data_IF_869972578488
#
_entry.id   IF_869972578488
#
_cell.length_a   1.000
_cell.length_b   1.000
_cell.length_c   1.000
_cell.angle_alpha   90.00
_cell.angle_beta   90.00
_cell.angle_gamma   90.00
#
_symmetry.space_group_name_H-M   'P 1'
#
loop_
_entity.id
_entity.type
_entity.pdbx_description
1 polymer ?
#
# COMPACT_ATOMS: atom_id res chain seq x y z
N UNK A 1 -15.00 -3.40 78.30
CA UNK A 1 -15.19 -3.36 77.07
C UNK A 1 -15.23 -2.50 76.45
N UNK A 2 -14.10 -1.64 75.69
CA UNK A 2 -14.72 -0.54 74.31
C UNK A 2 -14.50 -1.23 73.42
N UNK A 3 -15.29 -1.00 72.52
CA UNK A 3 -15.41 -1.19 71.05
C UNK A 3 -14.57 -0.06 70.41
N UNK A 4 -13.62 -0.65 69.33
CA UNK A 4 -13.12 0.37 68.27
C UNK A 4 -13.99 -0.07 67.02
N UNK A 5 -14.43 0.84 66.57
CA UNK A 5 -15.01 1.45 65.05
C UNK A 5 -13.63 1.35 63.91
N UNK A 6 -13.40 0.60 63.52
CA UNK A 6 -12.28 1.07 62.43
C UNK A 6 -13.57 1.35 60.73
N UNK A 7 -13.38 2.81 60.93
CA UNK A 7 -14.31 3.29 59.48
C UNK A 7 -13.36 3.15 58.32
N UNK A 8 -13.25 2.48 57.37
CA UNK A 8 -12.73 1.99 56.27
C UNK A 8 -13.37 2.99 55.09
N UNK A 9 -12.55 3.74 54.42
CA UNK A 9 -12.52 5.11 53.44
C UNK A 9 -11.76 4.60 52.02
N UNK A 10 -13.08 4.24 51.34
CA UNK A 10 -12.82 3.42 49.77
C UNK A 10 -12.61 4.30 49.15
N UNK A 11 -11.59 4.60 49.01
CA UNK A 11 -11.22 5.49 47.69
C UNK A 11 -11.51 5.20 46.33
N UNK A 12 -12.42 5.74 45.63
CA UNK A 12 -12.99 5.43 44.07
C UNK A 12 -11.87 6.35 43.41
N UNK A 13 -10.99 5.43 42.85
CA UNK A 13 -10.22 5.84 41.93
C UNK A 13 -10.86 6.05 40.18
N UNK A 14 -11.67 7.03 40.03
CA UNK A 14 -12.05 7.50 38.96
C UNK A 14 -11.10 7.25 37.37
N UNK A 15 -10.79 6.85 37.03
CA UNK A 15 -10.23 5.84 35.75
C UNK A 15 -10.58 6.89 34.63
N UNK A 16 -10.10 8.42 34.24
CA UNK A 16 -10.53 8.99 32.82
C UNK A 16 -9.77 8.23 31.79
N UNK A 17 -10.60 7.51 31.40
CA UNK A 17 -9.97 7.27 29.50
C UNK A 17 -10.39 8.67 28.93
N UNK A 18 -8.86 9.38 28.27
CA UNK A 18 -8.61 10.28 27.71
C UNK A 18 -9.08 9.67 26.15
N UNK A 19 -10.29 10.35 25.69
CA UNK A 19 -10.35 9.87 24.28
C UNK A 19 -8.86 9.80 23.49
N UNK A 20 -9.04 8.08 22.80
CA UNK A 20 -7.79 8.65 21.72
C UNK A 20 -7.40 9.35 20.59
N UNK A 21 -6.95 10.62 20.53
CA UNK A 21 -7.32 11.35 19.10
C UNK A 21 -6.72 10.63 18.10
N UNK A 22 -7.89 10.65 17.62
CA UNK A 22 -7.80 10.10 16.38
C UNK A 22 -6.85 10.34 15.20
N UNK A 23 -5.80 10.72 15.37
CA UNK A 23 -4.85 11.47 14.60
C UNK A 23 -5.56 11.95 13.06
N UNK A 24 -5.52 12.93 12.82
CA UNK A 24 -5.67 13.32 11.39
C UNK A 24 -5.15 12.26 10.63
N UNK A 25 -5.66 11.95 9.71
CA UNK A 25 -4.95 11.26 8.18
C UNK A 25 -4.63 12.76 7.61
N UNK A 26 -3.15 12.32 7.59
CA UNK A 26 -2.27 13.86 6.54
C UNK A 26 -2.82 13.47 5.54
N UNK A 27 -2.83 14.56 4.77
CA UNK A 27 -3.48 14.51 3.39
C UNK A 27 -1.96 13.67 2.40
N UNK A 28 -2.07 13.48 1.12
CA UNK A 28 -0.98 12.73 -0.38
C UNK A 28 0.55 13.97 0.80
N UNK A 29 1.85 13.84 0.82
CA UNK A 29 2.46 14.29 0.59
C UNK A 29 2.90 15.78 -0.02
N UNK A 30 2.94 16.95 0.09
CA UNK A 30 2.98 18.26 -0.12
C UNK A 30 3.70 17.95 -1.83
N UNK A 31 4.85 17.32 -1.81
CA UNK A 31 5.88 17.37 -2.93
C UNK A 31 4.80 16.33 -4.32
N UNK A 32 4.07 15.55 -3.98
CA UNK A 32 3.49 14.42 -4.33
C UNK A 32 1.67 14.57 -4.87
N UNK A 33 1.24 15.54 -4.06
CA UNK A 33 -0.08 15.95 -3.98
C UNK A 33 -0.79 16.39 -5.61
N UNK A 34 -0.04 17.13 -5.80
CA UNK A 34 -0.26 17.53 -7.39
C UNK A 34 -0.54 16.51 -8.43
N UNK A 35 0.96 15.70 -8.74
CA UNK A 35 1.20 14.74 -9.00
C UNK A 35 -0.32 13.56 -9.20
N UNK A 36 -0.26 13.26 -8.33
CA UNK A 36 -1.34 12.14 -7.32
C UNK A 36 -2.73 13.00 -7.73
N UNK A 37 -3.53 14.03 -8.01
CA UNK A 37 -4.32 14.33 -7.99
C UNK A 37 -4.69 14.91 -9.58
N UNK A 38 -3.19 15.32 -10.27
CA UNK A 38 -3.36 15.06 -11.42
C UNK A 38 -4.01 13.32 -12.17
N UNK A 39 -3.37 12.47 -11.82
CA UNK A 39 -3.38 11.21 -11.75
C UNK A 39 -4.75 10.78 -11.56
N UNK A 40 -5.49 11.28 -10.41
CA UNK A 40 -6.26 10.21 -10.05
C UNK A 40 -7.52 11.43 -11.22
N UNK A 41 -7.23 12.26 -11.32
CA UNK A 41 -8.27 13.07 -12.71
C UNK A 41 -8.26 12.81 -14.34
N UNK A 42 -7.23 12.26 -14.45
CA UNK A 42 -6.74 11.54 -15.93
C UNK A 42 -7.56 10.23 -15.73
N UNK A 43 -7.37 9.28 -14.67
CA UNK A 43 -7.90 8.42 -14.64
C UNK A 43 -9.13 7.76 -14.54
N UNK A 44 -9.57 9.29 -13.61
CA UNK A 44 -11.49 9.23 -13.69
C UNK A 44 -11.74 8.36 -12.33
N UNK A 45 -10.77 7.89 -11.74
CA UNK A 45 -11.08 7.55 -10.33
C UNK A 45 -10.03 7.71 -8.85
N UNK A 46 -10.67 7.26 -7.82
CA UNK A 46 -9.94 7.71 -6.75
C UNK A 46 -8.39 6.69 -7.05
N UNK A 47 -7.41 7.15 -6.14
CA UNK A 47 -5.82 6.44 -6.37
C UNK A 47 -5.16 6.52 -4.70
N UNK A 48 -4.67 5.87 -4.55
CA UNK A 48 -4.21 5.73 -3.38
C UNK A 48 -2.46 5.89 -3.35
N UNK A 49 -2.46 7.49 -2.57
CA UNK A 49 -1.07 7.84 -2.64
C UNK A 49 -0.31 7.13 -1.17
N UNK A 50 0.94 7.14 -1.22
CA UNK A 50 1.63 6.68 -0.35
C UNK A 50 2.12 7.60 1.00
N UNK A 51 2.20 8.01 2.32
CA UNK A 51 2.73 8.97 2.53
C UNK A 51 4.12 8.46 3.68
N UNK A 52 4.40 7.24 3.31
CA UNK A 52 5.49 6.92 3.77
C UNK A 52 6.00 5.47 2.77
N UNK A 53 7.62 5.59 2.29
CA UNK A 53 8.30 4.41 1.77
C UNK A 53 9.46 3.88 2.50
N UNK A 54 9.38 2.59 1.98
CA UNK A 54 10.87 1.62 3.09
C UNK A 54 11.90 2.37 2.44
N UNK A 55 13.25 2.28 3.32
CA UNK A 55 14.75 2.78 2.67
C UNK A 55 14.87 2.12 1.53
N UNK A 56 16.04 1.89 1.04
CA UNK A 56 16.21 3.43 0.57
C UNK A 56 15.06 4.38 -0.19
N UNK A 57 13.66 4.07 -0.39
CA UNK A 57 13.04 4.89 -0.91
C UNK A 57 12.25 6.21 -0.01
N UNK A 58 12.44 5.85 0.79
CA UNK A 58 11.88 7.16 1.78
C UNK A 58 12.88 8.39 1.89
N UNK A 59 13.68 8.47 1.21
CA UNK A 59 14.65 9.89 0.45
C UNK A 59 13.76 10.20 -1.22
N UNK A 60 12.72 9.24 -1.39
CA UNK A 60 12.03 9.37 -2.80
C UNK A 60 10.54 10.22 -2.44
N UNK A 61 10.01 10.49 -0.77
CA UNK A 61 8.91 11.34 -0.29
C UNK A 61 9.70 12.54 -0.59
N UNK A 62 8.97 12.94 -1.49
CA UNK A 62 9.79 14.58 -2.37
C UNK A 62 10.49 14.46 -3.11
N UNK A 63 10.94 13.39 -3.76
CA UNK A 63 11.92 13.56 -4.99
C UNK A 63 10.82 13.33 -6.60
N UNK A 64 11.74 12.66 -7.10
CA UNK A 64 11.14 12.61 -8.65
C UNK A 64 10.52 10.69 -8.29
N UNK A 65 9.32 10.73 -8.59
CA UNK A 65 9.20 8.94 -8.86
C UNK A 65 9.18 8.88 -10.39
N UNK A 66 9.51 8.02 -10.85
CA UNK A 66 9.73 7.45 -12.11
C UNK A 66 8.01 6.76 -12.68
N UNK A 67 7.44 7.77 -13.76
CA UNK A 67 6.41 6.87 -14.33
C UNK A 67 4.95 6.90 -13.99
N UNK A 68 4.72 8.05 -13.37
CA UNK A 68 3.10 8.47 -13.66
C UNK A 68 2.27 8.24 -14.77
N UNK A 69 3.17 8.23 -15.75
CA UNK A 69 2.68 8.30 -17.53
C UNK A 69 2.53 6.87 -18.00
N UNK A 70 2.71 5.90 -17.14
CA UNK A 70 1.51 4.32 -17.57
C UNK A 70 0.88 4.51 -17.38
N UNK A 71 -0.25 5.16 -18.12
CA UNK A 71 -1.90 5.54 -18.15
C UNK A 71 -2.04 4.78 -19.61
N UNK A 72 -2.89 3.44 -19.32
CA UNK A 72 -3.50 2.64 -20.19
C UNK A 72 -5.04 2.97 -20.77
N UNK A 73 -5.03 2.70 -22.19
CA UNK A 73 -6.70 3.05 -22.75
C UNK A 73 -7.70 2.86 -21.67
N UNK A 74 -7.44 2.36 -21.16
CA UNK A 74 -8.43 1.36 -19.87
C UNK A 74 -8.28 2.23 -19.06
N UNK A 75 -7.91 3.23 -18.53
CA UNK A 75 -7.59 4.15 -17.20
C UNK A 75 -6.33 3.10 -16.41
N UNK A 76 -5.94 1.85 -16.78
CA UNK A 76 -5.02 1.65 -15.62
C UNK A 76 -3.96 2.03 -15.98
N UNK A 77 -3.30 2.52 -14.36
CA UNK A 77 -2.25 3.04 -13.99
C UNK A 77 -1.03 2.40 -13.37
N UNK A 78 0.22 2.19 -13.65
CA UNK A 78 1.17 2.23 -13.13
C UNK A 78 1.81 3.28 -12.33
N UNK A 79 2.66 3.25 -11.01
CA UNK A 79 3.37 4.49 -10.31
C UNK A 79 4.60 4.18 -9.60
N UNK A 80 5.72 3.86 -9.83
CA UNK A 80 6.88 3.00 -9.29
C UNK A 80 7.83 4.15 -8.67
N UNK A 81 8.22 3.54 -7.83
CA UNK A 81 9.38 4.24 -7.08
C UNK A 81 10.52 3.13 -6.99
N UNK A 82 11.76 3.80 -7.23
CA UNK A 82 12.68 3.16 -7.83
C UNK A 82 14.06 3.71 -6.96
N UNK A 83 15.05 2.54 -6.79
CA UNK A 83 16.17 2.77 -6.22
C UNK A 83 17.05 2.40 -7.48
N UNK A 84 17.83 3.51 -8.26
CA UNK A 84 18.73 2.58 -9.42
C UNK A 84 20.06 2.37 -8.34
N UNK A 85 20.44 1.09 -8.31
CA UNK A 85 21.53 0.75 -8.02
C UNK A 85 22.51 1.22 -8.95
N UNK A 86 23.83 0.80 -8.06
CA UNK A 86 25.25 1.11 -9.00
C UNK A 86 25.07 0.60 -10.48
N UNK A 87 24.15 -0.51 -10.84
CA UNK A 87 23.98 -1.61 -12.05
C UNK A 87 23.23 -0.74 -12.45
N UNK A 88 22.35 -0.14 -12.21
CA UNK A 88 21.19 0.62 -12.86
C UNK A 88 19.91 -0.23 -12.79
N UNK A 89 19.83 -1.48 -11.75
CA UNK A 89 18.79 -2.58 -11.81
C UNK A 89 17.63 -2.29 -10.92
N UNK A 90 17.32 -1.07 -10.79
CA UNK A 90 16.10 -0.93 -9.99
C UNK A 90 16.00 -1.90 -8.85
N UNK A 91 17.25 -2.26 -8.34
CA UNK A 91 16.91 -4.00 -7.47
C UNK A 91 15.86 -3.63 -5.88
N UNK A 92 15.64 -2.28 -5.82
CA UNK A 92 14.75 -1.98 -4.62
C UNK A 92 13.71 -0.94 -5.60
N UNK A 93 12.38 -1.31 -5.62
CA UNK A 93 11.42 -0.83 -5.87
C UNK A 93 9.84 -1.35 -5.55
N UNK A 94 8.89 -0.31 -5.39
CA UNK A 94 7.26 -0.52 -4.61
C UNK A 94 6.94 0.02 -5.78
N UNK A 95 5.68 -0.99 -6.66
CA UNK A 95 4.64 -0.29 -7.65
C UNK A 95 3.67 -0.12 -6.76
N UNK A 96 2.94 1.09 -7.49
CA UNK A 96 1.51 1.30 -7.33
C UNK A 96 0.53 0.86 -8.69
N UNK A 97 -0.16 0.03 -8.20
CA UNK A 97 -1.19 -0.08 -9.57
C UNK A 97 -2.52 -0.13 -9.35
N UNK A 98 -3.44 0.74 -10.23
CA UNK A 98 -4.89 0.69 -10.35
C UNK A 98 -5.26 0.64 -11.44
N UNK A 99 -6.70 -0.24 -11.25
CA UNK A 99 -7.51 -0.87 -12.67
C UNK A 99 -9.24 -0.13 -12.48
N UNK A 100 -9.03 1.20 -12.47
CA UNK A 100 -10.49 1.75 -12.47
C UNK A 100 -11.75 0.98 -13.22
N UNK A 101 -12.52 0.85 -12.24
CA UNK A 101 -13.72 -0.25 -12.92
C UNK A 101 -13.74 -1.34 -13.59
N UNK A 102 -12.12 -2.08 -12.98
CA UNK A 102 -11.92 -3.37 -13.48
C UNK A 102 -11.54 -4.33 -11.89
N UNK A 103 -12.51 -5.26 -11.55
CA UNK A 103 -12.36 -5.94 -10.07
C UNK A 103 -11.07 -7.35 -10.53
N UNK A 104 -11.28 -7.86 -11.85
CA UNK A 104 -10.55 -8.67 -12.09
C UNK A 104 -8.71 -8.70 -11.92
N UNK A 105 -8.33 -9.71 -11.54
CA UNK A 105 -7.11 -9.38 -11.51
C UNK A 105 -6.37 -9.40 -13.31
N UNK A 106 -5.29 -8.74 -13.58
CA UNK A 106 -5.26 -8.30 -14.93
C UNK A 106 -4.20 -9.73 -15.98
N UNK A 107 -4.60 -9.79 -16.87
CA UNK A 107 -3.53 -10.82 -17.38
C UNK A 107 -2.96 -10.65 -18.31
N UNK A 108 -1.49 -11.83 -17.63
CA UNK A 108 0.09 -11.35 -18.35
C UNK A 108 0.51 -12.49 -19.60
N UNK A 109 0.96 -12.77 -20.47
CA UNK A 109 1.71 -13.09 -21.14
C UNK A 109 1.84 -14.52 -20.18
N UNK A 110 1.43 -15.68 -20.98
CA UNK A 110 2.00 -16.91 -20.03
C UNK A 110 3.43 -17.26 -20.39
N UNK A 111 4.29 -17.57 -18.99
CA UNK A 111 5.57 -17.77 -19.02
C UNK A 111 6.12 -18.93 -20.29
N UNK A 112 5.32 -19.56 -20.43
CA UNK A 112 5.73 -20.97 -21.65
C UNK A 112 4.55 -21.16 -22.59
N UNK A 113 4.32 -21.27 -23.65
CA UNK A 113 3.52 -21.12 -24.79
C UNK A 113 2.90 -20.10 -25.04
N UNK A 114 1.67 -19.81 -25.99
CA UNK A 114 0.61 -18.80 -26.50
C UNK A 114 -0.76 -18.78 -25.37
N UNK A 115 -0.60 -17.10 -25.32
CA UNK A 115 -2.00 -17.20 -24.70
C UNK A 115 -1.77 -16.33 -23.26
N UNK A 116 -2.46 -15.95 -22.78
CA UNK A 116 -2.88 -15.10 -21.23
C UNK A 116 -3.03 -15.96 -19.51
N UNK A 117 -2.42 -15.82 -19.14
CA UNK A 117 -2.69 -16.25 -17.72
C UNK A 117 -2.62 -14.96 -16.84
N UNK A 118 -3.72 -15.01 -15.44
CA UNK A 118 -3.77 -14.34 -14.49
C UNK A 118 -2.30 -13.65 -14.06
N UNK A 119 -1.71 -12.25 -13.93
CA UNK A 119 -0.83 -12.21 -13.50
C UNK A 119 -0.40 -12.42 -12.62
N UNK A 120 -0.90 -12.84 -11.01
CA UNK A 120 -1.27 -14.11 -10.32
C UNK A 120 -2.22 -14.45 -9.69
N UNK A 121 -1.99 -15.80 -9.52
CA UNK A 121 -3.29 -16.19 -9.04
C UNK A 121 -3.36 -17.02 -7.39
N UNK A 122 -2.49 -17.29 -6.97
CA UNK A 122 -1.96 -17.97 -5.59
C UNK A 122 -1.87 -17.42 -4.25
N UNK A 123 -2.63 -17.04 -3.47
CA UNK A 123 -2.80 -16.09 -2.37
C UNK A 123 -1.90 -16.76 -1.37
N UNK A 124 -1.27 -16.28 -0.65
CA UNK A 124 -0.21 -16.74 0.07
C UNK A 124 -0.83 -15.91 1.78
N UNK A 125 -1.38 -15.06 1.73
CA UNK A 125 -2.30 -14.43 2.93
C UNK A 125 -3.15 -12.92 2.67
N UNK A 126 -3.85 -12.71 3.97
CA UNK A 126 -4.19 -11.68 4.19
C UNK A 126 -3.58 -9.94 4.77
N UNK A 127 -4.03 -9.13 4.96
CA UNK A 127 -2.90 -7.97 5.14
C UNK A 127 -4.69 -7.10 5.87
N UNK A 128 -4.34 -6.57 6.66
CA UNK A 128 -5.30 -5.43 6.73
C UNK A 128 -4.68 -4.28 7.39
N UNK A 129 -4.94 -3.32 7.16
CA UNK A 129 -4.71 -1.78 7.73
C UNK A 129 -5.84 -0.86 6.77
N UNK A 130 -5.66 0.53 8.00
CA UNK A 130 -6.16 1.52 7.73
C UNK A 130 -7.60 1.48 6.50
N UNK A 131 -8.69 0.51 7.36
CA UNK A 131 -9.64 -0.23 6.47
C UNK A 131 -9.24 -0.80 5.19
N UNK A 132 -8.34 -1.05 4.46
CA UNK A 132 -8.18 -2.03 3.72
C UNK A 132 -7.98 -3.12 4.26
N UNK A 133 -8.56 -4.07 3.45
CA UNK A 133 -8.97 -5.50 3.55
C UNK A 133 -7.62 -6.47 2.35
N UNK A 134 -6.77 -6.30 2.61
CA UNK A 134 -5.89 -7.11 1.09
C UNK A 134 -5.47 -8.77 1.40
N UNK A 135 -5.35 -8.90 -0.21
CA UNK A 135 -5.33 -10.66 -0.18
C UNK A 135 -3.53 -9.74 -0.83
N UNK A 136 -2.87 -10.80 -0.04
CA UNK A 136 -0.98 -11.35 -0.23
C UNK A 136 -0.86 -12.30 -1.08
N UNK A 137 -0.12 -11.93 -2.32
CA UNK A 137 0.31 -12.91 -3.56
C UNK A 137 1.61 -12.70 -3.65
N UNK A 138 2.45 -13.73 -3.74
CA UNK A 138 3.70 -14.05 -4.83
C UNK A 138 3.29 -14.02 -6.05
N UNK A 139 4.12 -12.34 -6.57
CA UNK A 139 4.09 -12.77 -8.50
C UNK A 139 5.39 -13.35 -8.76
N UNK A 140 5.32 -14.01 -9.54
CA UNK A 140 6.31 -14.93 -9.73
C UNK A 140 6.41 -15.06 -11.60
N UNK A 141 5.87 -13.95 -12.32
CA UNK A 141 5.14 -13.90 -13.55
C UNK A 141 4.80 -12.35 -14.15
N UNK A 142 5.14 -11.85 -15.17
CA UNK A 142 4.83 -10.10 -15.73
C UNK A 142 5.69 -9.45 -15.29
N UNK A 143 5.31 -8.22 -15.04
CA UNK A 143 5.96 -6.84 -14.69
C UNK A 143 6.32 -7.00 -13.11
N UNK A 144 5.74 -8.19 -12.72
CA UNK A 144 5.93 -7.56 -11.43
C UNK A 144 6.32 -9.11 -10.76
N UNK A 145 7.43 -9.95 -11.52
CA UNK A 145 8.10 -10.56 -11.10
C UNK A 145 8.82 -10.60 -10.27
N UNK A 146 8.88 -11.63 -8.94
CA UNK A 146 9.61 -11.37 -7.87
C UNK A 146 9.19 -10.73 -7.03
N UNK A 147 8.11 -9.83 -6.75
CA UNK A 147 7.17 -9.35 -6.19
C UNK A 147 6.23 -9.64 -4.67
N UNK A 148 5.96 -9.29 -3.83
CA UNK A 148 5.09 -9.59 -3.20
C UNK A 148 4.00 -8.38 -3.22
N UNK A 149 2.92 -9.28 -3.35
CA UNK A 149 1.92 -7.62 -3.67
C UNK A 149 0.64 -7.64 -3.03
N UNK A 150 0.12 -7.23 -2.46
CA UNK A 150 -1.13 -6.71 -2.15
C UNK A 150 -2.25 -6.81 -2.78
N UNK A 151 -3.48 -6.55 -2.73
CA UNK A 151 -4.43 -6.50 -3.66
C UNK A 151 -5.45 -6.27 -2.96
N UNK A 152 -6.51 -5.44 -3.43
CA UNK A 152 -7.50 -4.77 -2.89
C UNK A 152 -8.68 -4.41 -3.58
N UNK A 153 -9.82 -4.33 -3.44
CA UNK A 153 -10.86 -3.28 -3.67
C UNK A 153 -11.52 -2.29 -3.14
N UNK A 154 -11.94 -1.21 -4.00
CA UNK A 154 -12.41 0.46 -3.78
C UNK A 154 -13.15 0.24 -4.70
N UNK A 155 -14.22 0.50 -4.98
CA UNK A 155 -15.70 1.45 -5.61
C UNK A 155 -15.27 0.73 -7.57
N UNK A 156 -15.73 -0.63 -7.25
CA UNK A 156 -15.32 -0.99 -8.23
C UNK A 156 -14.04 -1.31 -9.08
N UNK A 157 -13.12 -1.11 -8.62
CA UNK A 157 -11.67 -1.19 -8.95
C UNK A 157 -10.86 -2.00 -8.23
N UNK A 158 -9.80 -2.79 -8.62
CA UNK A 158 -8.67 -3.44 -8.19
C UNK A 158 -7.28 -3.02 -7.62
N UNK A 159 -6.80 -2.33 -6.89
CA UNK A 159 -5.41 -1.87 -6.45
C UNK A 159 -4.83 -2.83 -5.76
N UNK A 160 -3.34 -1.96 -6.40
CA UNK A 160 -2.14 -2.93 -6.22
C UNK A 160 -0.92 -2.56 -5.43
N UNK A 161 -0.56 -2.31 -4.65
CA UNK A 161 1.30 -2.06 -3.86
C UNK A 161 1.93 -3.57 -4.19
N UNK A 162 2.88 -3.54 -4.74
CA UNK A 162 4.02 -4.86 -4.69
C UNK A 162 5.44 -3.83 -4.50
N UNK A 163 6.18 -4.90 -3.36
CA UNK A 163 7.27 -4.68 -3.26
C UNK A 163 8.63 -5.43 -3.93
N UNK A 164 9.59 -5.44 -4.21
CA UNK A 164 10.44 -6.14 -4.91
C UNK A 164 11.57 -6.82 -3.79
N UNK A 165 11.57 -8.47 -4.77
CA UNK A 165 12.11 -9.45 -3.67
C UNK A 165 13.58 -9.47 -3.81
N UNK A 166 13.95 -8.99 -3.03
CA UNK A 166 15.65 -8.53 -3.67
C UNK A 166 16.61 -10.26 -3.41
N UNK A 167 17.87 -10.33 -4.32
CA UNK A 167 18.41 -11.43 -3.85
C UNK A 167 19.61 -11.62 -2.90
N UNK A 168 19.35 -12.40 -1.88
CA UNK A 168 18.99 -14.11 -2.07
C UNK A 168 17.64 -14.23 -1.74
N UNK A 169 16.49 -14.40 -2.58
CA UNK A 169 15.20 -14.77 -2.98
C UNK A 169 14.76 -15.28 -1.65
N UNK A 170 14.39 -14.49 -0.46
CA UNK A 170 13.21 -15.26 0.44
C UNK A 170 12.14 -13.92 0.54
N UNK A 171 11.08 -14.54 0.86
CA UNK A 171 10.18 -13.42 1.38
C UNK A 171 10.14 -12.99 2.81
N UNK A 172 10.62 -11.97 2.83
CA UNK A 172 11.57 -11.50 4.09
C UNK A 172 10.54 -11.19 5.40
N UNK A 173 9.94 -11.39 6.44
CA UNK A 173 9.49 -10.96 7.39
C UNK A 173 9.88 -9.57 7.13
N UNK A 174 10.41 -8.67 6.33
CA UNK A 174 10.59 -6.84 6.60
C UNK A 174 9.97 -6.43 5.11
N UNK A 175 9.97 -7.51 4.03
CA UNK A 175 9.05 -6.99 2.60
C UNK A 175 7.22 -6.71 3.55
N UNK A 176 6.93 -8.51 4.13
CA UNK A 176 5.45 -7.74 4.96
C UNK A 176 5.81 -6.98 5.68
N UNK A 177 6.65 -6.46 6.94
CA UNK A 177 6.30 -5.14 7.76
C UNK A 177 6.20 -4.07 6.50
N UNK A 178 7.15 -4.10 5.43
CA UNK A 178 7.14 -2.74 4.65
C UNK A 178 5.60 -2.72 3.85
N UNK A 179 5.24 -3.77 3.34
CA UNK A 179 4.06 -3.88 2.74
C UNK A 179 2.96 -3.68 3.84
N UNK A 180 2.89 -4.11 5.14
CA UNK A 180 1.80 -3.86 6.24
C UNK A 180 2.20 -2.11 6.49
N UNK A 181 3.24 -1.51 6.40
CA UNK A 181 3.34 -0.22 7.00
C UNK A 181 3.12 0.70 5.85
N UNK A 182 3.43 0.24 4.51
CA UNK A 182 2.34 1.17 3.53
C UNK A 182 1.23 1.15 3.45
N UNK A 183 0.86 0.08 3.56
CA UNK A 183 -0.76 0.19 3.44
C UNK A 183 -1.53 0.52 4.81
N UNK A 184 -0.87 0.87 5.87
CA UNK A 184 -1.00 1.84 7.03
C UNK A 184 -0.87 3.30 6.78
N UNK A 185 0.01 3.84 5.71
CA UNK A 185 0.18 5.22 5.29
C UNK A 185 -0.57 5.52 4.10
N UNK A 186 -1.41 4.66 3.32
CA UNK A 186 -1.87 4.98 2.35
C UNK A 186 -3.18 6.01 2.49
N UNK A 187 -3.06 7.05 1.54
CA UNK A 187 -4.18 7.94 1.61
C UNK A 187 -5.11 7.92 0.57
N UNK A 188 -6.04 8.08 0.28
CA UNK A 188 -7.14 8.24 -0.68
C UNK A 188 -7.22 9.50 -1.30
N UNK A 189 -6.90 9.62 -2.54
CA UNK A 189 -7.20 10.97 -3.85
C UNK A 189 -8.01 10.63 -4.80
N UNK A 190 -8.96 12.14 -3.94
CA UNK A 190 -10.22 11.27 -5.41
C UNK A 190 -10.20 12.29 -6.37
N UNK A 191 -10.48 12.27 -7.49
CA UNK A 191 -11.04 13.48 -8.96
C UNK A 191 -11.33 14.58 -8.19
N UNK A 192 -10.50 15.79 -8.49
CA UNK A 192 -11.78 17.12 -8.51
C UNK A 192 -12.50 17.37 -9.54
N UNK A 193 -13.80 17.50 -8.59
CA UNK A 193 -14.86 17.06 -9.33
C UNK A 193 -15.23 18.38 -10.43
#
# INVERSE_FOLDING_TARGET
MRALLVAGVVALALVVLAPASAAKKGGCPAPWNAGWQKLANKVDAPVYCPTWMPNPLDAKIGGDYQDIYSIGKDHSFLVSFLELGDLGSGDVHVNFRGYPGHTAIPRCPAPVGHGKVPCFSEPVGRMSANGIHATVYQVNQGADQWHIALAWHYDRSLYIVSEHVIAPYRFTTQIKRNLGRLLTSLVLVKPAG
#
